data_IF_880383638446
#
_entry.id   IF_880383638446
#
_cell.length_a   1.000
_cell.length_b   1.000
_cell.length_c   1.000
_cell.angle_alpha   90.00
_cell.angle_beta   90.00
_cell.angle_gamma   90.00
#
_symmetry.space_group_name_H-M   'P 1'
#
loop_
_entity.id
_entity.type
_entity.pdbx_description
1 polymer ?
#
# COMPACT_ATOMS: atom_id res chain seq x y z
N UNK A 1 8.04 1.85 -24.25
CA UNK A 1 9.12 0.78 -23.81
C UNK A 1 9.56 2.09 -22.59
N UNK A 2 10.26 3.11 -22.94
CA UNK A 2 11.10 3.81 -21.75
C UNK A 2 10.04 3.95 -20.62
N UNK A 3 8.74 4.47 -20.82
CA UNK A 3 8.15 4.92 -19.31
C UNK A 3 7.74 3.86 -18.24
N UNK A 4 7.75 2.45 -19.18
CA UNK A 4 7.42 1.37 -18.04
C UNK A 4 8.67 1.25 -17.12
N UNK A 5 9.61 1.36 -17.80
CA UNK A 5 11.07 1.32 -17.18
C UNK A 5 11.33 1.80 -16.14
N UNK A 6 11.23 2.74 -16.17
CA UNK A 6 11.56 3.93 -15.35
C UNK A 6 10.38 4.14 -14.14
N UNK A 7 9.11 3.81 -14.34
CA UNK A 7 8.16 3.37 -13.30
C UNK A 7 8.41 2.33 -12.54
N UNK A 8 8.86 1.36 -12.97
CA UNK A 8 9.55 -0.07 -13.14
C UNK A 8 10.61 0.18 -11.81
N UNK A 9 11.28 1.56 -11.56
CA UNK A 9 12.72 1.73 -11.43
C UNK A 9 12.34 3.01 -10.15
N UNK A 10 11.49 3.55 -9.70
CA UNK A 10 11.04 4.79 -9.31
C UNK A 10 10.67 4.28 -7.50
N UNK A 11 11.88 4.82 -6.58
CA UNK A 11 11.73 4.31 -5.50
C UNK A 11 11.01 5.46 -4.85
N UNK A 12 10.52 5.45 -4.24
CA UNK A 12 9.29 6.13 -3.36
C UNK A 12 9.97 6.91 -2.26
N UNK A 13 9.88 7.42 -1.50
CA UNK A 13 10.24 8.16 0.11
C UNK A 13 8.98 7.58 0.72
N UNK A 14 9.33 7.15 1.89
CA UNK A 14 8.56 6.47 3.06
C UNK A 14 7.60 7.65 3.10
N UNK A 15 8.09 9.04 3.58
CA UNK A 15 7.00 10.20 3.75
C UNK A 15 5.90 10.37 2.91
N UNK A 16 6.57 10.02 1.21
CA UNK A 16 5.88 10.56 0.60
C UNK A 16 4.85 9.64 0.50
N UNK A 17 5.14 8.31 0.69
CA UNK A 17 3.66 7.13 0.49
C UNK A 17 3.10 7.17 1.74
N UNK A 18 3.22 7.44 2.50
CA UNK A 18 2.41 7.21 3.71
C UNK A 18 1.79 8.54 4.13
N UNK A 19 1.98 10.30 3.39
CA UNK A 19 0.99 10.77 3.00
C UNK A 19 -0.14 10.59 2.37
N UNK A 20 0.37 9.93 1.20
CA UNK A 20 -0.65 9.18 -0.20
C UNK A 20 -1.83 8.22 0.59
N UNK A 21 -1.16 7.39 1.27
CA UNK A 21 -1.86 6.19 1.82
C UNK A 21 -2.89 7.06 3.18
N UNK A 22 -2.60 7.43 4.20
CA UNK A 22 -3.08 8.25 5.12
C UNK A 22 -4.01 8.69 4.39
N UNK A 23 -3.85 9.89 3.68
CA UNK A 23 -5.40 10.50 2.37
C UNK A 23 -6.11 9.25 2.13
N UNK A 24 -6.03 7.94 1.28
CA UNK A 24 -6.59 7.23 1.03
C UNK A 24 -7.32 6.77 2.37
N UNK A 25 -6.96 6.34 3.29
CA UNK A 25 -7.52 6.28 4.34
C UNK A 25 -8.77 6.81 4.84
N UNK A 26 -8.35 8.00 5.06
CA UNK A 26 -9.40 9.06 5.62
C UNK A 26 -10.47 9.60 4.54
N UNK A 27 -10.34 9.16 2.94
CA UNK A 27 -11.49 9.13 1.87
C UNK A 27 -12.19 8.13 2.05
N UNK A 28 -11.01 7.08 2.33
CA UNK A 28 -12.88 5.68 2.32
C UNK A 28 -11.57 4.75 3.31
N UNK A 29 -12.45 4.53 4.28
CA UNK A 29 -12.02 3.90 6.08
C UNK A 29 -12.37 2.32 5.62
N UNK A 30 -11.20 1.41 6.28
CA UNK A 30 -11.25 0.05 6.08
C UNK A 30 -12.95 -0.32 6.75
N UNK A 31 -13.34 -1.55 6.22
CA UNK A 31 -14.42 -1.87 6.87
C UNK A 31 -13.95 -2.80 7.98
N UNK A 32 -15.16 -2.74 8.91
CA UNK A 32 -14.96 -3.21 10.63
C UNK A 32 -15.61 -5.03 10.15
N UNK A 33 -14.32 -5.51 10.67
CA UNK A 33 -14.00 -7.00 10.64
C UNK A 33 -14.55 -7.26 12.20
N UNK A 34 -15.22 -8.43 12.74
CA UNK A 34 -15.39 -8.81 13.93
C UNK A 34 -15.29 -7.83 14.70
N UNK A 35 -15.72 -6.94 14.78
CA UNK A 35 -15.38 -5.23 15.64
C UNK A 35 -14.62 -5.29 15.80
N UNK A 36 -13.47 -5.23 14.72
CA UNK A 36 -12.25 -4.72 14.85
C UNK A 36 -11.89 -3.97 13.44
N UNK A 37 -11.29 -2.58 13.60
CA UNK A 37 -11.20 -2.13 11.93
C UNK A 37 -9.76 -2.28 11.88
N UNK A 38 -8.86 -2.45 10.28
CA UNK A 38 -7.82 -2.24 10.20
C UNK A 38 -7.25 -0.81 10.55
N UNK A 39 -6.17 -1.29 11.03
CA UNK A 39 -5.40 0.36 11.64
C UNK A 39 -3.85 -0.19 10.51
N UNK A 40 -3.38 0.69 9.73
CA UNK A 40 -2.10 1.03 8.79
C UNK A 40 -1.61 1.78 9.66
N UNK A 41 -0.72 1.68 10.20
CA UNK A 41 0.57 2.68 10.64
C UNK A 41 1.40 3.56 10.15
N UNK A 42 1.83 2.73 9.52
CA UNK A 42 2.63 3.15 8.19
C UNK A 42 3.00 1.81 7.19
N UNK A 43 3.60 2.77 6.16
CA UNK A 43 3.64 1.74 4.66
C UNK A 43 5.23 2.06 3.78
N UNK A 44 6.18 1.08 3.42
CA UNK A 44 7.22 1.44 3.03
C UNK A 44 7.10 0.50 1.83
N UNK A 45 8.41 1.14 0.75
CA UNK A 45 8.68 0.19 -0.43
C UNK A 45 10.37 -0.28 -0.22
N UNK A 46 9.96 -1.47 -0.21
CA UNK A 46 10.93 -2.56 -0.38
C UNK A 46 11.42 -3.27 -1.09
N UNK A 47 10.90 -3.63 -2.50
CA UNK A 47 11.32 -3.60 -3.69
C UNK A 47 10.82 -2.53 -4.68
N UNK A 48 11.76 -2.12 -5.63
CA UNK A 48 11.55 -1.68 -7.21
C UNK A 48 10.71 -2.35 -8.26
N UNK A 49 11.68 -3.74 -8.45
CA UNK A 49 11.19 -4.62 -9.69
C UNK A 49 11.53 -6.08 -9.05
N UNK A 50 9.42 -6.31 -8.82
CA UNK A 50 8.32 -5.67 -9.07
C UNK A 50 8.16 -4.07 -7.77
N UNK A 51 8.05 -3.41 -8.42
CA UNK A 51 7.44 -2.71 -6.78
C UNK A 51 6.53 -2.86 -5.92
N UNK A 52 7.21 -3.33 -4.80
CA UNK A 52 7.06 -4.08 -3.60
C UNK A 52 7.06 -3.41 -2.19
N UNK A 53 5.61 -3.17 -1.35
CA UNK A 53 5.11 -2.22 -0.51
C UNK A 53 4.80 -3.20 0.50
N UNK A 54 5.06 -2.93 2.10
CA UNK A 54 5.08 -3.69 3.19
C UNK A 54 4.10 -2.58 3.85
N UNK A 55 3.24 -3.03 4.31
CA UNK A 55 1.98 -2.23 4.83
C UNK A 55 2.08 -2.94 6.38
N UNK A 56 2.41 -2.11 7.53
CA UNK A 56 2.40 -2.37 9.09
C UNK A 56 1.09 -2.24 9.41
N UNK A 57 0.45 -3.21 9.92
CA UNK A 57 -0.74 -3.43 9.94
C UNK A 57 -1.24 -3.54 11.83
N UNK A 58 -1.94 -3.28 12.61
CA UNK A 58 -2.66 -3.95 13.69
C UNK A 58 -2.79 -5.86 13.23
N UNK A 59 -3.89 -5.71 12.44
CA UNK A 59 -4.17 -7.15 12.28
C UNK A 59 -4.15 -7.46 10.17
N UNK A 60 -3.31 -8.40 10.40
CA UNK A 60 -3.35 -8.39 8.54
C UNK A 60 -4.48 -9.50 8.34
N UNK A 61 -5.35 -10.31 8.99
CA UNK A 61 -6.49 -10.65 8.96
C UNK A 61 -7.88 -9.93 8.71
N UNK A 62 -7.92 -8.44 9.24
CA UNK A 62 -8.93 -7.74 9.14
C UNK A 62 -8.69 -7.01 7.79
N UNK A 63 -7.77 -7.63 6.82
CA UNK A 63 -7.73 -7.08 5.36
C UNK A 63 -8.38 -7.67 4.34
N UNK A 64 -9.49 -7.31 4.08
CA UNK A 64 -10.98 -7.78 2.77
C UNK A 64 -10.03 -7.41 1.91
N UNK A 65 -10.15 -8.56 0.49
CA UNK A 65 -9.43 -8.21 -0.55
C UNK A 65 -9.69 -6.79 -1.54
N UNK A 66 -11.37 -6.19 -1.29
CA UNK A 66 -11.58 -5.23 -2.04
C UNK A 66 -10.94 -3.86 -1.56
N UNK A 67 -10.25 -4.22 -0.33
CA UNK A 67 -9.61 -2.86 0.28
C UNK A 67 -8.30 -2.98 0.23
N UNK A 68 -7.86 -4.42 -0.01
CA UNK A 68 -6.45 -4.27 -0.58
C UNK A 68 -6.27 -3.45 -2.04
N UNK A 69 -7.40 -3.81 -2.88
CA UNK A 69 -7.77 -3.38 -4.35
C UNK A 69 -7.95 -1.74 -4.21
N UNK A 70 -8.70 -1.24 -3.39
CA UNK A 70 -8.84 0.07 -3.29
C UNK A 70 -7.45 0.44 -2.89
N UNK A 71 -6.54 0.19 -2.21
CA UNK A 71 -5.27 0.91 -2.03
C UNK A 71 -4.09 0.37 -3.36
N UNK A 72 -4.30 -0.47 -3.72
CA UNK A 72 -3.08 -0.70 -5.18
C UNK A 72 -3.58 0.31 -6.02
N UNK A 73 -5.24 0.33 -6.58
CA UNK A 73 -5.49 1.51 -7.04
C UNK A 73 -5.18 3.21 -6.64
N UNK A 74 -5.01 3.48 -5.46
CA UNK A 74 -4.42 4.62 -5.04
C UNK A 74 -3.42 4.87 -5.10
N UNK A 75 -2.24 3.89 -5.13
CA UNK A 75 -0.63 3.37 -5.28
C UNK A 75 -0.61 3.86 -6.96
N UNK A 76 -1.46 3.15 -7.62
CA UNK A 76 -1.57 2.95 -8.97
C UNK A 76 -1.71 5.03 -9.82
N UNK A 77 -2.93 5.40 -8.78
CA UNK A 77 -3.08 6.42 -9.59
C UNK A 77 -1.94 7.74 -9.00
N UNK A 78 -1.15 7.44 -8.02
CA UNK A 78 -0.66 8.50 -7.22
C UNK A 78 0.91 8.08 -8.03
N UNK A 79 1.39 7.38 -8.35
CA UNK A 79 2.85 7.02 -8.91
C UNK A 79 3.00 6.49 -10.08
N UNK A 80 2.09 6.30 -11.14
CA UNK A 80 1.93 5.97 -12.37
C UNK A 80 2.70 4.39 -12.15
N UNK A 81 2.24 3.47 -11.77
CA UNK A 81 2.41 2.26 -12.05
C UNK A 81 1.84 1.52 -13.34
N UNK A 82 1.75 2.12 -14.74
CA UNK A 82 1.03 1.70 -14.96
C UNK A 82 1.60 0.51 -16.18
N UNK A 83 1.35 -0.54 -16.21
CA UNK A 83 1.96 -1.78 -17.59
C UNK A 83 2.82 -2.45 -15.98
N UNK A 84 3.01 -2.11 -14.86
CA UNK A 84 3.80 -3.01 -14.13
C UNK A 84 3.15 -3.87 -12.86
N UNK A 85 3.17 -4.94 -12.23
CA UNK A 85 2.87 -5.40 -11.05
C UNK A 85 3.00 -4.95 -10.01
N UNK A 86 2.08 -4.50 -8.95
CA UNK A 86 2.40 -4.24 -7.19
C UNK A 86 2.50 -5.67 -6.46
N UNK A 87 3.18 -5.63 -5.97
CA UNK A 87 2.79 -6.45 -4.79
C UNK A 87 3.42 -5.52 -3.71
N UNK A 88 2.11 -6.38 -2.87
CA UNK A 88 1.86 -5.13 -1.40
C UNK A 88 1.29 -6.72 -0.43
N UNK A 89 2.57 -6.24 0.86
CA UNK A 89 2.36 -7.25 1.76
C UNK A 89 2.01 -6.76 2.94
N UNK A 90 0.97 -7.26 3.73
CA UNK A 90 0.44 -6.77 5.49
C UNK A 90 0.94 -7.55 6.35
N UNK A 91 1.79 -6.69 6.85
CA UNK A 91 2.64 -7.43 8.23
C UNK A 91 2.16 -6.70 9.74
N UNK A 92 1.61 -7.51 10.57
CA UNK A 92 1.56 -7.52 11.57
C UNK A 92 2.50 -6.04 12.75
N UNK A 93 2.52 -4.93 12.79
CA UNK A 93 3.71 -4.34 14.09
C UNK A 93 3.71 -5.08 15.36
N UNK A 94 4.38 -6.23 14.91
CA UNK A 94 5.19 -6.68 16.26
C UNK A 94 5.66 -5.23 17.22
N UNK A 95 5.28 -4.81 18.15
CA UNK A 95 5.82 -4.16 19.35
C UNK A 95 6.67 -5.28 19.81
N UNK A 96 7.70 -4.46 20.33
CA UNK A 96 8.92 -5.03 20.78
C UNK A 96 9.43 -4.23 21.95
#
# INVERSE_FOLDING_TARGET
MARVFENYNRRISTGILNDVISKALLMKEPPVVSNRRLKVYYVTQTGVRPPTFIFFVNDPALLHFSYMRYLENQLRASFDFEGTGIKMEFRERKES
#
